data_IF_250981117132
#
_entry.id   IF_250981117132
#
_cell.length_a   1.000
_cell.length_b   1.000
_cell.length_c   1.000
_cell.angle_alpha   90.00
_cell.angle_beta   90.00
_cell.angle_gamma   90.00
#
_symmetry.space_group_name_H-M   'P 1'
#
loop_
_entity.id
_entity.type
_entity.pdbx_description
1 polymer ?
#
# COMPACT_ATOMS: atom_id res chain seq x y z
N UNK A 1 23.05 34.24 -73.02
CA UNK A 1 23.00 34.60 -71.99
C UNK A 1 21.91 33.71 -70.74
N UNK A 2 22.27 32.35 -70.63
CA UNK A 2 20.98 31.67 -70.21
C UNK A 2 21.56 30.09 -69.34
N UNK A 3 22.46 31.10 -67.89
CA UNK A 3 22.98 30.34 -67.02
C UNK A 3 23.00 31.09 -65.98
N UNK A 4 21.93 30.92 -64.91
CA UNK A 4 21.98 31.44 -63.60
C UNK A 4 20.13 31.97 -63.62
N UNK A 5 19.61 31.06 -62.40
CA UNK A 5 19.91 30.99 -61.09
C UNK A 5 18.93 29.10 -61.20
N UNK A 6 19.50 28.02 -60.90
CA UNK A 6 18.85 27.22 -60.08
C UNK A 6 19.99 26.86 -59.19
N UNK A 7 19.56 27.80 -58.35
CA UNK A 7 20.45 28.15 -56.99
C UNK A 7 19.99 26.96 -56.02
N UNK A 8 20.52 25.91 -56.15
CA UNK A 8 20.79 25.34 -54.60
C UNK A 8 19.76 25.12 -54.12
N UNK A 9 19.08 24.00 -54.15
CA UNK A 9 18.11 23.49 -53.05
C UNK A 9 18.75 21.91 -52.89
N UNK A 10 19.81 21.90 -52.39
CA UNK A 10 20.52 20.62 -52.03
C UNK A 10 19.89 20.45 -50.55
N UNK A 11 18.45 19.41 -50.82
CA UNK A 11 17.78 19.55 -49.25
C UNK A 11 18.92 18.08 -48.77
N UNK A 12 20.07 18.38 -47.44
CA UNK A 12 20.31 17.48 -46.63
C UNK A 12 19.59 16.85 -45.89
N UNK A 13 18.91 15.72 -46.33
CA UNK A 13 18.44 14.37 -45.77
C UNK A 13 19.17 14.17 -44.31
N UNK A 14 18.75 15.19 -43.49
CA UNK A 14 19.38 14.69 -41.44
C UNK A 14 18.90 13.36 -41.35
N UNK A 15 19.77 12.29 -41.16
CA UNK A 15 19.16 10.96 -41.05
C UNK A 15 18.59 11.44 -39.87
N UNK A 16 17.23 10.67 -39.73
CA UNK A 16 16.69 11.08 -38.18
C UNK A 16 16.88 10.09 -37.31
N UNK A 17 17.83 9.70 -36.57
CA UNK A 17 18.12 8.10 -35.59
C UNK A 17 16.72 8.32 -35.32
N UNK A 18 16.46 6.97 -35.03
CA UNK A 18 15.60 6.29 -34.35
C UNK A 18 15.80 5.89 -33.24
N UNK A 19 14.52 5.79 -32.21
CA UNK A 19 14.90 5.91 -30.32
C UNK A 19 15.63 4.16 -30.48
N UNK A 20 16.31 4.02 -31.07
CA UNK A 20 16.97 2.07 -30.52
C UNK A 20 17.31 1.92 -29.38
N UNK A 21 16.98 2.47 -28.70
CA UNK A 21 17.16 2.35 -26.86
C UNK A 21 16.08 2.11 -26.17
N UNK A 22 15.60 0.77 -26.05
CA UNK A 22 14.27 0.94 -25.00
C UNK A 22 15.26 0.55 -23.63
N UNK A 23 15.75 1.57 -22.88
CA UNK A 23 16.15 1.28 -21.38
C UNK A 23 14.88 0.94 -20.38
N UNK A 24 15.93 -0.02 -19.71
CA UNK A 24 15.32 -0.76 -18.51
C UNK A 24 15.12 0.30 -17.43
N UNK A 25 14.13 -0.35 -17.25
CA UNK A 25 13.06 0.38 -16.04
C UNK A 25 12.49 -0.37 -14.65
N UNK A 26 12.54 -0.60 -13.48
CA UNK A 26 11.57 -1.16 -12.98
C UNK A 26 10.33 -0.25 -12.52
N UNK A 27 9.46 -1.00 -12.03
CA UNK A 27 8.14 0.34 -11.55
C UNK A 27 8.11 -0.23 -9.95
N UNK A 28 8.73 0.08 -9.13
CA UNK A 28 8.96 0.24 -7.56
C UNK A 28 7.76 0.56 -7.09
N UNK A 29 6.63 0.34 -6.98
CA UNK A 29 5.58 0.23 -6.37
C UNK A 29 3.82 0.66 -7.03
N UNK A 30 3.51 -0.90 -8.04
CA UNK A 30 2.79 -1.15 -8.53
C UNK A 30 2.01 -1.82 -7.35
N UNK A 31 0.23 -1.83 -7.78
CA UNK A 31 -0.53 -2.02 -6.81
C UNK A 31 -1.76 -1.66 -6.60
N UNK A 32 -2.83 -1.88 -5.64
CA UNK A 32 -4.19 -1.25 -5.91
C UNK A 32 -5.16 -2.03 -4.78
N UNK A 33 -6.27 -1.64 -4.36
CA UNK A 33 -7.27 -2.24 -4.22
C UNK A 33 -8.42 -1.34 -5.41
N UNK A 34 -9.21 -2.43 -6.22
CA UNK A 34 -10.05 -2.16 -7.06
C UNK A 34 -11.15 -2.74 -6.12
N UNK A 35 -12.37 -1.84 -6.28
CA UNK A 35 -13.89 -1.96 -5.91
C UNK A 35 -14.77 -1.71 -6.46
N UNK A 36 -16.12 -2.54 -6.42
CA UNK A 36 -17.59 -2.18 -6.83
C UNK A 36 -18.25 -1.55 -6.13
N UNK A 37 -17.60 -1.36 -4.72
CA UNK A 37 -18.72 -1.49 -3.57
C UNK A 37 -19.47 -2.73 -3.69
N UNK A 38 -18.84 -3.85 -4.07
CA UNK A 38 -19.25 -5.00 -3.22
C UNK A 38 -18.43 -5.61 -2.78
N UNK A 39 -17.50 -5.90 -4.05
CA UNK A 39 -16.30 -6.31 -3.48
C UNK A 39 -15.10 -6.12 -3.92
N UNK A 40 -14.50 -6.20 -3.15
CA UNK A 40 -12.51 -5.45 -2.68
C UNK A 40 -11.41 -6.62 -3.29
N UNK A 41 -10.99 -6.05 -4.24
CA UNK A 41 -9.96 -6.71 -4.61
C UNK A 41 -8.43 -5.89 -4.37
N UNK A 42 -7.93 -6.46 -3.66
CA UNK A 42 -6.42 -6.07 -3.31
C UNK A 42 -5.19 -6.85 -4.39
N UNK A 43 -3.98 -6.36 -5.13
CA UNK A 43 -3.22 -7.17 -5.41
C UNK A 43 -1.98 -6.02 -5.25
N UNK A 44 -0.87 -6.57 -5.94
CA UNK A 44 0.65 -6.03 -5.81
C UNK A 44 0.63 -6.37 -7.57
N UNK A 45 1.41 -5.62 -8.08
CA UNK A 45 2.20 -6.23 -9.49
C UNK A 45 3.54 -6.81 -8.74
N UNK A 46 3.69 -8.04 -8.50
CA UNK A 46 5.27 -8.76 -8.40
C UNK A 46 6.51 -8.21 -9.19
N UNK A 47 7.56 -7.61 -8.83
CA UNK A 47 8.93 -7.56 -9.42
C UNK A 47 9.25 -9.17 -9.31
N UNK A 48 9.92 -9.66 -10.46
CA UNK A 48 10.79 -10.50 -10.46
C UNK A 48 12.05 -10.81 -9.81
N UNK A 49 12.06 -9.31 -9.23
CA UNK A 49 13.75 -9.31 -8.00
C UNK A 49 13.69 -9.92 -6.76
N UNK A 50 11.71 -10.03 -6.30
CA UNK A 50 11.92 -10.05 -5.35
C UNK A 50 12.18 -11.27 -5.21
N UNK A 51 13.36 -11.60 -3.99
CA UNK A 51 13.90 -13.15 -3.77
C UNK A 51 15.45 -12.56 -3.25
N UNK A 52 16.10 -13.62 -2.29
CA UNK A 52 17.65 -13.67 -2.61
C UNK A 52 18.36 -13.71 -3.96
N UNK A 53 18.89 -12.43 -3.79
CA UNK A 53 20.23 -12.03 -4.43
C UNK A 53 21.74 -12.31 -4.30
N UNK A 54 22.15 -13.18 -4.87
CA UNK A 54 23.54 -13.31 -4.43
C UNK A 54 24.90 -13.09 -5.26
N UNK A 55 25.51 -12.25 -4.74
CA UNK A 55 26.92 -12.12 -5.50
C UNK A 55 28.00 -12.17 -4.30
N UNK A 56 29.20 -12.81 -4.76
CA UNK A 56 30.28 -12.98 -3.72
C UNK A 56 29.79 -13.57 -2.75
N UNK A 57 30.64 -12.72 -1.46
CA UNK A 57 30.02 -12.90 -0.51
C UNK A 57 29.10 -12.28 0.21
N UNK A 58 28.57 -11.56 -0.20
CA UNK A 58 27.27 -10.77 0.32
C UNK A 58 26.00 -11.59 -0.55
N UNK A 59 24.83 -11.40 0.20
CA UNK A 59 23.76 -11.88 -0.34
C UNK A 59 22.45 -10.27 -0.13
N UNK A 60 22.05 -9.91 -1.03
CA UNK A 60 20.74 -9.35 -0.49
C UNK A 60 19.44 -9.70 -0.91
N UNK A 61 18.39 -9.82 0.13
CA UNK A 61 17.14 -10.05 -0.25
C UNK A 61 16.50 -9.02 -0.54
N UNK A 62 15.97 -8.90 -1.95
CA UNK A 62 14.61 -7.65 -1.73
C UNK A 62 13.11 -8.74 -1.74
N UNK A 63 12.60 -7.67 -1.81
CA UNK A 63 11.14 -8.16 -1.72
C UNK A 63 9.98 -6.73 -1.14
N UNK A 64 9.03 -7.14 -1.29
CA UNK A 64 8.03 -6.58 -0.74
C UNK A 64 7.88 -6.63 1.11
N UNK A 65 8.08 -5.56 1.63
CA UNK A 65 7.49 -4.89 2.71
C UNK A 65 6.26 -5.94 2.76
N UNK A 66 6.29 -6.98 3.76
CA UNK A 66 4.76 -7.46 3.59
C UNK A 66 3.96 -5.98 4.42
N UNK A 67 3.02 -5.18 3.47
CA UNK A 67 2.01 -4.53 4.01
C UNK A 67 1.33 -5.78 3.53
N UNK A 68 0.96 -6.28 4.82
CA UNK A 68 -0.23 -6.48 5.03
C UNK A 68 -1.35 -5.26 4.54
N UNK A 69 -1.59 -5.50 3.43
CA UNK A 69 -2.86 -4.48 2.83
C UNK A 69 -4.04 -4.81 3.71
N UNK A 70 -4.09 -4.20 4.86
CA UNK A 70 -5.42 -4.21 5.55
C UNK A 70 -6.25 -3.60 4.29
N UNK A 71 -6.89 -4.41 3.74
CA UNK A 71 -7.99 -4.05 2.88
C UNK A 71 -8.71 -3.63 4.14
N UNK A 72 -9.15 -2.29 3.92
CA UNK A 72 -10.17 -1.30 4.96
C UNK A 72 -11.66 -2.19 4.47
N UNK A 73 -12.22 -2.84 5.36
CA UNK A 73 -13.60 -3.29 4.93
C UNK A 73 -14.56 -1.81 4.56
N UNK A 74 -15.22 -2.14 3.31
CA UNK A 74 -15.98 -1.43 2.35
C UNK A 74 -16.53 -0.34 3.28
N UNK A 75 -16.18 1.12 3.44
CA UNK A 75 -17.32 2.00 4.53
C UNK A 75 -16.89 1.96 5.94
N UNK A 76 -16.06 0.99 6.44
CA UNK A 76 -15.32 0.98 7.64
C UNK A 76 -14.50 2.36 8.02
N UNK A 77 -14.37 3.38 8.85
CA UNK A 77 -13.92 4.35 9.00
C UNK A 77 -12.20 3.98 9.48
N UNK A 78 -11.41 4.65 8.93
CA UNK A 78 -9.74 4.48 9.00
C UNK A 78 -8.93 4.17 10.35
N UNK A 79 -9.04 3.18 10.61
CA UNK A 79 -8.55 2.71 12.09
C UNK A 79 -6.73 3.13 11.87
N UNK A 80 -6.59 4.06 13.22
CA UNK A 80 -4.86 4.66 13.33
C UNK A 80 -4.28 3.77 14.62
N UNK A 81 -3.37 4.22 14.56
CA UNK A 81 -2.42 3.08 15.85
C UNK A 81 -1.36 4.26 16.14
N UNK A 82 -1.34 4.48 16.88
CA UNK A 82 -0.36 5.53 17.77
C UNK A 82 0.13 5.33 19.35
N UNK A 83 1.73 5.22 19.23
CA UNK A 83 2.51 5.04 20.56
C UNK A 83 2.14 6.07 21.54
N UNK A 84 1.57 5.90 22.58
CA UNK A 84 1.44 7.33 23.30
C UNK A 84 2.37 6.80 24.86
N UNK A 85 3.72 6.94 24.85
CA UNK A 85 4.61 6.57 26.27
C UNK A 85 4.28 5.43 26.20
N UNK A 86 3.93 4.52 27.26
CA UNK A 86 4.11 3.32 27.44
C UNK A 86 2.71 2.35 26.74
N UNK A 87 2.12 3.11 26.63
CA UNK A 87 0.48 2.41 25.60
C UNK A 87 0.60 2.71 24.25
N UNK A 88 -0.43 2.32 23.65
CA UNK A 88 -1.35 1.93 22.66
C UNK A 88 -2.23 2.72 22.34
N UNK A 89 -2.67 3.85 21.16
CA UNK A 89 -3.81 4.42 21.51
C UNK A 89 -4.14 3.69 19.95
N UNK A 90 -5.66 2.88 19.92
CA UNK A 90 -6.26 2.94 18.71
C UNK A 90 -7.35 3.73 18.23
N UNK A 91 -7.64 4.49 17.32
CA UNK A 91 -8.60 5.50 17.04
C UNK A 91 -8.77 5.36 15.61
N UNK A 92 -10.41 6.05 15.49
CA UNK A 92 -10.82 6.13 14.08
C UNK A 92 -12.05 7.41 14.17
N UNK A 93 -11.73 7.73 13.45
CA UNK A 93 -13.16 9.18 13.09
C UNK A 93 -14.40 8.75 13.37
N UNK A 94 -15.43 9.51 13.90
CA UNK A 94 -16.96 9.42 13.58
C UNK A 94 -17.53 9.85 12.35
N UNK A 95 -18.68 9.78 11.95
CA UNK A 95 -19.48 8.81 12.30
C UNK A 95 -18.95 7.10 12.51
N UNK A 96 -18.62 6.53 13.18
CA UNK A 96 -18.70 4.93 13.56
C UNK A 96 -20.03 3.62 13.84
N UNK A 97 -21.35 4.65 13.24
CA UNK A 97 -21.98 3.76 13.52
C UNK A 97 -22.48 2.06 13.57
N UNK A 98 -22.43 1.13 14.06
CA UNK A 98 -22.42 -0.53 13.85
C UNK A 98 -20.60 -0.77 14.11
N UNK A 99 -20.11 0.03 13.80
CA UNK A 99 -18.76 -0.66 13.90
C UNK A 99 -17.88 -0.30 15.20
N UNK A 100 -17.80 -1.98 15.37
CA UNK A 100 -16.89 -2.46 16.78
C UNK A 100 -15.27 -3.06 16.42
N UNK A 101 -14.56 -2.17 17.53
CA UNK A 101 -13.22 -2.72 17.63
C UNK A 101 -13.03 -4.45 17.93
N UNK A 102 -12.35 -4.95 17.12
CA UNK A 102 -11.90 -6.26 17.44
C UNK A 102 -10.54 -6.50 17.38
N UNK A 103 -9.63 -7.52 18.00
CA UNK A 103 -8.66 -7.64 18.21
C UNK A 103 -8.43 -8.87 17.87
N UNK A 104 -7.30 -9.60 17.78
CA UNK A 104 -6.81 -10.77 18.17
C UNK A 104 -4.75 -10.70 18.08
N UNK A 105 -4.39 -11.89 18.96
CA UNK A 105 -2.86 -11.50 18.96
C UNK A 105 -2.15 -12.71 17.92
N UNK A 106 -3.07 -13.08 16.83
CA UNK A 106 -2.85 -14.06 15.67
C UNK A 106 -3.62 -13.93 14.59
N UNK A 107 -2.66 -13.60 13.62
CA UNK A 107 -3.47 -13.68 12.43
C UNK A 107 -3.98 -15.13 12.04
N UNK A 108 -4.69 -15.87 12.00
CA UNK A 108 -4.70 -17.12 11.36
C UNK A 108 -5.39 -16.99 9.89
N UNK A 109 -5.43 -18.41 9.09
CA UNK A 109 -6.32 -18.12 8.44
C UNK A 109 -7.84 -17.93 8.30
N UNK A 110 -8.19 -16.94 7.39
CA UNK A 110 -9.37 -15.76 7.17
C UNK A 110 -10.76 -16.42 7.98
N UNK A 111 -10.93 -17.45 8.27
CA UNK A 111 -12.18 -18.01 9.27
C UNK A 111 -12.03 -17.83 10.44
N UNK A 112 -11.09 -17.14 11.48
CA UNK A 112 -10.99 -17.24 12.47
C UNK A 112 -11.79 -16.12 13.39
N UNK A 113 -12.57 -15.86 13.77
CA UNK A 113 -13.21 -15.17 14.87
C UNK A 113 -12.65 -13.98 15.88
N UNK A 114 -12.48 -12.93 15.36
CA UNK A 114 -12.00 -11.88 16.28
C UNK A 114 -12.48 -11.93 17.64
N UNK A 115 -12.37 -11.54 18.69
CA UNK A 115 -13.14 -11.16 19.66
C UNK A 115 -13.36 -9.63 19.79
N UNK A 116 -14.03 -9.26 20.32
CA UNK A 116 -14.21 -7.50 20.41
C UNK A 116 -13.71 -7.35 21.64
N UNK A 117 -12.47 -6.15 21.40
CA UNK A 117 -12.09 -5.69 22.13
C UNK A 117 -12.78 -5.36 23.79
N UNK A 118 -11.83 -5.31 25.05
CA UNK A 118 -13.02 -4.80 26.09
C UNK A 118 -12.53 -3.73 26.64
N UNK A 119 -11.35 -2.93 25.99
CA UNK A 119 -11.35 -1.45 26.64
C UNK A 119 -12.06 -0.43 26.42
N UNK A 120 -12.34 0.43 27.48
CA UNK A 120 -12.98 1.77 27.37
C UNK A 120 -12.90 2.45 26.07
N UNK A 121 -13.85 2.59 25.09
CA UNK A 121 -14.10 3.30 23.88
C UNK A 121 -14.54 4.56 24.49
N UNK A 122 -13.40 5.57 24.51
CA UNK A 122 -13.45 7.33 24.92
C UNK A 122 -13.69 8.11 23.55
N UNK A 123 -14.81 9.02 23.46
CA UNK A 123 -14.87 9.72 22.50
C UNK A 123 -14.75 11.26 22.71
N UNK A 124 -14.03 12.20 21.66
CA UNK A 124 -13.63 13.40 21.94
C UNK A 124 -14.84 14.36 20.79
N UNK A 125 -16.28 13.44 20.67
CA UNK A 125 -17.16 14.38 19.21
C UNK A 125 -16.44 14.32 17.77
N UNK A 126 -15.19 14.12 17.48
CA UNK A 126 -14.70 14.02 15.94
C UNK A 126 -13.83 12.57 15.98
N UNK A 127 -13.38 11.90 17.17
CA UNK A 127 -12.91 10.56 17.03
C UNK A 127 -13.10 9.53 17.98
N UNK A 128 -13.42 8.19 17.76
CA UNK A 128 -13.31 7.76 19.16
C UNK A 128 -11.98 6.74 19.20
N UNK A 129 -11.43 6.69 20.31
CA UNK A 129 -10.17 5.85 20.66
C UNK A 129 -10.29 4.80 21.54
N UNK A 130 -9.32 4.13 21.86
CA UNK A 130 -9.19 3.10 22.85
C UNK A 130 -7.54 3.38 23.03
N UNK A 131 -7.48 3.20 24.89
CA UNK A 131 -6.38 2.98 25.28
C UNK A 131 -6.20 1.96 26.04
N UNK A 132 -4.88 1.16 25.64
CA UNK A 132 -4.27 -0.25 26.10
C UNK A 132 -2.39 0.05 26.69
N UNK A 133 -2.14 -1.02 27.48
CA UNK A 133 -0.64 -1.23 28.07
C UNK A 133 0.13 -1.42 26.30
N UNK A 134 1.22 -1.14 26.39
CA UNK A 134 2.22 -1.82 25.04
C UNK A 134 2.14 -2.80 25.69
N UNK A 135 2.09 -4.13 25.41
CA UNK A 135 2.47 -5.48 26.21
C UNK A 135 3.35 -5.90 24.81
N UNK A 136 4.44 -6.83 25.00
CA UNK A 136 5.17 -7.37 23.93
C UNK A 136 4.38 -8.74 22.94
N UNK A 137 4.89 -8.47 22.22
CA UNK A 137 3.93 -9.39 21.15
C UNK A 137 3.40 -8.76 20.29
N UNK A 138 2.55 -9.49 19.52
CA UNK A 138 2.16 -8.76 18.12
C UNK A 138 0.15 -9.20 18.55
N UNK A 139 -0.19 -7.63 17.98
CA UNK A 139 -1.52 -7.52 18.74
C UNK A 139 -2.24 -7.05 17.03
N UNK A 140 -3.10 -7.50 16.51
CA UNK A 140 -4.07 -6.98 15.32
C UNK A 140 -5.39 -6.33 15.61
N UNK A 141 -5.76 -5.66 15.05
CA UNK A 141 -6.93 -4.65 15.40
C UNK A 141 -7.97 -4.76 13.67
N UNK A 142 -8.87 -4.94 13.90
CA UNK A 142 -10.27 -4.34 12.51
C UNK A 142 -11.31 -3.93 13.58
N UNK A 143 -11.76 -2.97 12.47
CA UNK A 143 -13.23 -2.59 12.93
C UNK A 143 -14.35 -3.66 12.06
N UNK A 144 -15.54 -3.68 12.60
CA UNK A 144 -15.78 -5.00 12.07
C UNK A 144 -17.28 -4.30 12.24
N UNK A 145 -18.56 -4.82 11.58
CA UNK A 145 -19.76 -4.65 11.34
C UNK A 145 -20.27 -5.77 11.49
N UNK A 146 -21.07 -5.83 12.78
CA UNK A 146 -21.49 -7.33 13.07
C UNK A 146 -22.71 -7.15 12.43
#
# INVERSE_FOLDING_TARGET
MKWLLLAALFVTSRPLSAQDAIDWFTIDGGGGASSNGQYSVSGTLGQPDAGAMSGGSFTLQGGFWGVVAAVQTPGAPTLSITRAGSDVVVSWPLPADGWVLEQTNRLASASEPWPTATWPCVTNASDIRVTMPAAPGHRFFRLHKP
#
